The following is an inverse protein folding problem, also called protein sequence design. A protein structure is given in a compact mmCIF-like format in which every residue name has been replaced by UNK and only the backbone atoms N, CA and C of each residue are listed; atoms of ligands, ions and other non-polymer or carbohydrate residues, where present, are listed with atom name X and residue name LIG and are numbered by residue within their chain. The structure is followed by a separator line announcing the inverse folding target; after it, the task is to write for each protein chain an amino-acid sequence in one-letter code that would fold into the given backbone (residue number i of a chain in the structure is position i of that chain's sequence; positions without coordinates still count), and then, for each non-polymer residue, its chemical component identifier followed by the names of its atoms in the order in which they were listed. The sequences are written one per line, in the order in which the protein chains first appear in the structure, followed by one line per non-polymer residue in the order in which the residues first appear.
data_IF_913490735357
#
_entry.id   IF_913490735357
#
_cell.length_a   1.000
_cell.length_b   1.000
_cell.length_c   1.000
_cell.angle_alpha   90.00
_cell.angle_beta   90.00
_cell.angle_gamma   90.00
#
_symmetry.space_group_name_H-M   'P 1'
#
loop_
_entity.id
_entity.type
_entity.pdbx_description
1 polymer ?
#
# COMPACT_ATOMS: atom_id res chain seq x y z
N UNK A 1 -16.94 -23.38 -7.67
CA UNK A 1 -16.01 -23.30 -5.97
C UNK A 1 -15.73 -22.02 -6.07
N UNK A 2 -16.68 -21.43 -5.00
CA UNK A 2 -15.90 -20.34 -4.35
C UNK A 2 -14.70 -20.48 -3.65
N UNK A 3 -13.86 -19.61 -4.51
CA UNK A 3 -12.15 -19.54 -4.25
C UNK A 3 -12.53 -18.91 -2.88
N UNK A 4 -12.49 -18.26 -2.05
CA UNK A 4 -12.27 -18.13 -0.66
C UNK A 4 -12.08 -16.73 -0.71
N UNK A 5 -11.63 -16.10 -2.19
CA UNK A 5 -11.23 -14.68 -2.44
C UNK A 5 -12.60 -13.67 -2.27
N UNK A 6 -12.15 -11.99 -2.00
CA UNK A 6 -12.87 -11.19 -2.06
C UNK A 6 -13.08 -11.12 -3.37
N UNK A 7 -14.19 -10.70 -3.86
CA UNK A 7 -14.31 -10.00 -5.15
C UNK A 7 -14.14 -8.55 -4.95
N UNK A 8 -13.21 -8.51 -5.72
CA UNK A 8 -12.79 -6.89 -4.97
C UNK A 8 -13.01 -5.97 -5.44
N UNK A 9 -13.55 -5.90 -6.91
CA UNK A 9 -14.03 -4.89 -7.77
C UNK A 9 -15.50 -4.16 -6.98
N UNK A 10 -16.40 -5.58 -6.89
CA UNK A 10 -17.63 -5.53 -5.70
C UNK A 10 -17.57 -4.91 -4.46
N UNK A 11 -16.28 -4.99 -3.81
CA UNK A 11 -15.94 -4.72 -2.89
C UNK A 11 -15.96 -2.96 -2.65
N UNK A 12 -14.62 -2.58 -3.40
CA UNK A 12 -13.90 -1.06 -3.78
C UNK A 12 -15.55 -0.47 -4.08
N UNK A 13 -16.19 -0.69 -5.28
CA UNK A 13 -17.40 -0.48 -5.49
C UNK A 13 -18.41 0.41 -4.35
N UNK A 14 -18.70 -1.00 -3.17
CA UNK A 14 -19.57 -0.91 -2.40
C UNK A 14 -18.60 0.29 -1.41
N UNK A 15 -17.58 0.13 -1.23
CA UNK A 15 -17.02 0.79 -0.24
C UNK A 15 -16.85 2.45 -0.73
N UNK A 16 -16.45 3.17 -2.11
CA UNK A 16 -16.98 3.94 -2.57
C UNK A 16 -18.23 4.81 -2.35
N UNK A 17 -19.11 4.06 -2.90
CA UNK A 17 -20.59 4.36 -2.27
C UNK A 17 -20.76 5.16 -0.88
N UNK A 18 -20.70 3.80 0.30
CA UNK A 18 -20.49 4.40 1.31
C UNK A 18 -19.83 5.69 1.77
N UNK A 19 -18.18 6.11 1.50
CA UNK A 19 -17.84 6.82 1.59
C UNK A 19 -18.22 8.00 1.09
N UNK A 20 -18.96 8.27 -0.31
CA UNK A 20 -19.54 9.03 -1.00
C UNK A 20 -20.64 9.88 -0.13
N UNK A 21 -21.47 8.72 0.20
CA UNK A 21 -22.52 8.86 1.66
C UNK A 21 -22.49 9.82 2.71
N UNK A 22 -21.02 9.25 3.17
CA UNK A 22 -20.94 9.91 4.53
C UNK A 22 -20.20 10.96 4.50
N UNK A 23 -18.96 10.89 3.20
CA UNK A 23 -18.07 12.21 3.06
C UNK A 23 -18.64 13.24 2.18
N UNK A 24 -18.88 12.83 1.30
CA UNK A 24 -19.74 13.52 -0.28
C UNK A 24 -18.69 13.91 -1.12
N UNK A 25 -18.27 15.12 -1.53
CA UNK A 25 -17.41 15.37 -2.61
C UNK A 25 -15.94 15.23 -2.11
N UNK A 26 -16.09 15.62 -0.69
CA UNK A 26 -14.95 15.07 0.38
C UNK A 26 -13.84 13.93 -0.31
N UNK A 27 -14.84 13.04 -0.57
CA UNK A 27 -13.76 12.09 -1.61
C UNK A 27 -13.31 12.20 -2.48
N UNK A 28 -11.59 12.71 -2.32
CA UNK A 28 -10.99 13.29 -3.11
C UNK A 28 -10.81 12.26 -4.60
N UNK A 29 -9.99 10.98 -3.59
CA UNK A 29 -9.12 9.77 -4.15
C UNK A 29 -9.60 8.55 -3.13
N UNK A 30 -9.76 7.10 -4.14
CA UNK A 30 -9.82 6.05 -3.72
C UNK A 30 -8.76 5.00 -4.50
N UNK A 31 -8.24 4.30 -4.28
CA UNK A 31 -7.30 3.15 -4.84
C UNK A 31 -6.98 1.90 -4.11
N UNK A 32 -6.54 1.22 -4.38
CA UNK A 32 -6.00 -0.23 -4.07
C UNK A 32 -4.73 -0.43 -4.09
N UNK A 33 -4.13 -1.55 -3.12
CA UNK A 33 -2.83 -1.33 -3.00
C UNK A 33 -2.45 -2.89 -2.91
N UNK A 34 -1.48 -3.54 -2.97
CA UNK A 34 -1.14 -4.60 -2.27
C UNK A 34 -1.27 -5.85 -2.98
N UNK A 35 -1.14 -7.20 -2.49
CA UNK A 35 -1.56 -8.46 -3.49
C UNK A 35 -2.83 -7.97 -4.25
N UNK A 36 -4.22 -7.65 -3.55
CA UNK A 36 -5.09 -7.43 -4.86
C UNK A 36 -4.58 -6.69 -5.82
N UNK A 37 -4.43 -5.59 -5.90
CA UNK A 37 -3.83 -4.79 -6.93
C UNK A 37 -2.89 -5.57 -7.85
N UNK A 38 -1.84 -6.17 -7.40
CA UNK A 38 -1.70 -7.18 -8.68
C UNK A 38 -1.85 -8.14 -8.83
N UNK A 39 -3.05 -8.70 -8.47
CA UNK A 39 -3.16 -10.42 -8.79
C UNK A 39 -3.42 -10.92 -8.07
N UNK A 40 -2.54 -11.24 -7.04
CA UNK A 40 -1.45 -11.89 -6.59
C UNK A 40 -2.32 -12.85 -5.10
N UNK A 41 -3.92 -12.25 -4.69
CA UNK A 41 -4.55 -12.71 -3.54
C UNK A 41 -4.58 -13.56 -3.40
N UNK A 42 -4.66 -13.74 -2.34
CA UNK A 42 -4.89 -15.71 -1.16
C UNK A 42 -6.31 -15.03 -0.51
N UNK A 43 -6.85 -16.47 -0.20
CA UNK A 43 -8.09 -16.59 1.01
C UNK A 43 -7.45 -15.52 2.12
N UNK A 44 -6.10 -16.06 2.75
CA UNK A 44 -5.92 -14.72 3.76
C UNK A 44 -5.31 -13.35 3.39
N UNK A 45 -5.29 -12.48 2.68
CA UNK A 45 -4.59 -11.72 2.05
C UNK A 45 -5.79 -10.64 2.77
N UNK A 46 -4.74 -9.32 3.10
CA UNK A 46 -5.79 -8.17 3.43
C UNK A 46 -6.31 -7.39 2.59
N UNK A 47 -6.81 -6.41 2.51
CA UNK A 47 -7.53 -5.60 1.43
C UNK A 47 -6.93 -4.15 1.55
N UNK A 48 -5.64 -3.74 0.88
CA UNK A 48 -5.22 -2.66 1.19
C UNK A 48 -5.71 -1.43 0.39
N UNK A 49 -6.21 -0.88 1.44
CA UNK A 49 -7.43 0.39 0.54
C UNK A 49 -6.42 1.72 0.70
N UNK A 50 -6.42 2.56 0.15
CA UNK A 50 -5.72 4.03 -0.09
C UNK A 50 -6.96 5.09 -0.01
N UNK A 51 -7.27 5.89 0.75
CA UNK A 51 -8.30 7.17 0.58
C UNK A 51 -7.52 7.88 0.83
N UNK A 52 -8.12 9.28 0.03
CA UNK A 52 -7.45 10.27 0.44
C UNK A 52 -9.18 11.18 0.63
N UNK A 53 -9.28 12.02 1.89
CA UNK A 53 -10.26 13.11 1.38
C UNK A 53 -9.51 14.64 1.35
N UNK A 54 -10.17 15.51 1.44
CA UNK A 54 -9.70 16.83 1.34
C UNK A 54 -9.21 17.33 2.35
N UNK A 55 -9.70 17.16 3.56
CA UNK A 55 -9.01 17.07 4.53
C UNK A 55 -9.40 15.98 5.19
N UNK A 56 -8.51 15.45 6.25
CA UNK A 56 -8.37 14.70 7.57
C UNK A 56 -8.60 15.38 8.59
N UNK A 57 -9.27 14.85 9.42
CA UNK A 57 -9.73 15.37 10.94
C UNK A 57 -9.89 13.61 11.90
N UNK A 58 -9.74 14.03 12.82
CA UNK A 58 -10.14 13.20 14.35
C UNK A 58 -11.24 12.58 13.58
N UNK A 59 -12.07 13.05 14.11
CA UNK A 59 -13.90 12.62 13.30
C UNK A 59 -13.66 11.64 12.43
N UNK A 60 -13.14 12.31 11.16
CA UNK A 60 -13.17 11.25 10.01
C UNK A 60 -12.82 9.70 10.06
N UNK A 61 -11.36 9.93 11.01
CA UNK A 61 -11.01 8.45 11.75
C UNK A 61 -12.76 7.62 11.77
N UNK A 62 -12.85 7.98 12.75
CA UNK A 62 -14.04 7.30 13.49
C UNK A 62 -15.42 7.17 12.42
N UNK A 63 -15.31 8.16 11.58
CA UNK A 63 -16.49 7.83 10.40
C UNK A 63 -16.48 6.67 9.66
N UNK A 64 -14.87 6.75 9.04
CA UNK A 64 -14.34 5.75 8.00
C UNK A 64 -14.28 4.36 9.12
N UNK A 65 -13.77 4.41 9.98
CA UNK A 65 -13.58 3.11 11.24
C UNK A 65 -14.72 2.33 11.00
N UNK A 66 -16.39 3.02 11.43
CA UNK A 66 -17.41 2.79 11.04
C UNK A 66 -17.61 2.35 10.46
N UNK A 67 -17.52 2.62 8.87
CA UNK A 67 -17.64 2.23 7.51
C UNK A 67 -17.56 0.76 7.34
N UNK A 68 -15.83 0.90 7.66
CA UNK A 68 -14.87 -0.06 7.33
C UNK A 68 -16.26 -1.64 8.35
N UNK A 69 -16.27 -1.41 9.56
CA UNK A 69 -16.68 -2.06 10.38
C UNK A 69 -17.93 -2.90 9.67
N UNK A 70 -18.43 -2.51 9.05
CA UNK A 70 -19.85 -2.43 8.08
C UNK A 70 -19.93 -3.19 7.16
N UNK A 71 -19.15 -3.58 5.99
CA UNK A 71 -18.46 -3.56 5.55
C UNK A 71 -18.37 -5.37 5.39
N UNK A 72 -18.77 -5.60 4.43
CA UNK A 72 -18.42 -7.61 4.22
C UNK A 72 -16.65 -7.88 4.21
N UNK A 73 -16.59 -8.41 4.90
CA UNK A 73 -14.68 -8.60 5.16
C UNK A 73 -14.25 -7.31 5.45
N UNK A 74 -14.71 -7.23 6.63
CA UNK A 74 -14.26 -5.56 7.88
C UNK A 74 -12.89 -6.53 8.18
N UNK A 75 -12.86 -7.38 8.68
CA UNK A 75 -11.64 -8.12 9.11
C UNK A 75 -10.05 -7.91 8.20
N UNK A 76 -10.63 -8.53 7.24
CA UNK A 76 -9.21 -8.09 6.20
C UNK A 76 -9.23 -6.61 5.47
N UNK A 77 -9.74 -5.62 5.75
CA UNK A 77 -9.49 -4.53 5.57
C UNK A 77 -8.38 -3.54 6.42
N UNK A 78 -7.53 -3.67 5.08
CA UNK A 78 -6.24 -2.74 5.61
C UNK A 78 -5.88 -1.71 4.92
N UNK A 79 -4.42 -0.93 4.91
CA UNK A 79 -4.58 0.62 4.64
C UNK A 79 -4.49 1.49 4.95
N UNK A 80 -4.53 3.06 4.56
CA UNK A 80 -4.51 3.79 5.17
C UNK A 80 -5.43 4.91 4.41
N UNK A 81 -5.30 6.38 5.30
CA UNK A 81 -6.19 7.17 5.19
C UNK A 81 -5.31 8.38 5.01
N UNK A 82 -5.48 9.77 4.60
CA UNK A 82 -4.98 10.49 4.73
C UNK A 82 -5.77 12.07 4.11
N UNK A 83 -5.65 13.83 4.54
CA UNK A 83 -5.88 14.39 3.82
C UNK A 83 -5.00 14.61 2.14
N UNK A 84 -5.59 15.40 1.52
CA UNK A 84 -4.65 16.14 0.48
C UNK A 84 -3.60 16.68 0.44
N UNK A 85 -3.90 17.14 1.77
CA UNK A 85 -2.43 18.11 1.83
C UNK A 85 -1.41 17.22 2.73
N UNK A 86 -1.46 16.48 3.71
CA UNK A 86 -0.78 15.44 3.76
C UNK A 86 -0.11 14.78 2.48
N UNK A 87 -0.79 14.04 1.69
CA UNK A 87 -0.51 13.32 0.25
C UNK A 87 0.60 14.35 -0.45
N UNK A 88 0.25 15.46 -0.54
CA UNK A 88 1.07 16.98 -1.48
C UNK A 88 2.58 17.03 -1.00
N UNK A 89 2.47 16.72 0.56
CA UNK A 89 3.85 16.64 1.31
C UNK A 89 4.82 15.24 1.51
N UNK A 90 4.04 14.59 0.90
CA UNK A 90 4.84 13.12 1.07
C UNK A 90 6.16 13.16 0.49
N UNK A 91 6.89 11.93 1.69
CA UNK A 91 8.32 11.74 1.41
C UNK A 91 8.18 11.74 -0.05
N UNK A 92 8.94 12.37 -1.16
CA UNK A 92 9.61 11.67 -2.80
C UNK A 92 10.54 10.56 -2.63
N UNK A 93 11.05 10.22 -1.38
CA UNK A 93 11.64 8.67 -1.77
C UNK A 93 10.71 7.28 -2.03
N UNK A 94 9.28 7.68 -1.20
CA UNK A 94 8.30 6.52 -1.29
C UNK A 94 7.32 7.08 -2.53
N UNK A 95 7.32 8.24 -2.91
CA UNK A 95 6.43 8.43 -4.34
C UNK A 95 6.37 7.69 -5.37
N UNK A 96 7.52 6.76 -5.84
CA UNK A 96 7.56 6.18 -7.33
C UNK A 96 7.22 4.59 -7.04
N UNK A 97 7.04 3.97 -5.21
CA UNK A 97 6.38 2.65 -5.07
C UNK A 97 4.94 3.18 -4.77
N UNK A 98 3.89 4.07 -4.17
CA UNK A 98 3.00 4.44 -3.83
C UNK A 98 2.34 4.74 -5.45
N UNK A 99 2.94 5.51 -6.41
CA UNK A 99 2.56 5.40 -7.74
C UNK A 99 2.29 4.62 -8.05
N UNK A 100 3.58 3.27 -8.70
CA UNK A 100 3.07 2.02 -9.32
C UNK A 100 2.28 0.98 -9.28
N UNK A 101 2.59 1.03 -7.55
CA UNK A 101 1.42 -0.15 -6.96
C UNK A 101 -0.04 -0.06 -6.59
N UNK A 102 -0.20 1.03 -6.88
CA UNK A 102 -1.94 1.52 -6.63
C UNK A 102 -2.36 1.70 -7.78
N UNK A 103 -4.09 0.93 -7.75
CA UNK A 103 -4.80 0.92 -8.79
C UNK A 103 -6.23 1.81 -8.46
N UNK A 104 -6.12 2.62 -9.50
CA UNK A 104 -6.58 3.68 -9.02
C UNK A 104 -8.85 2.71 -9.21
N UNK A 105 -9.52 3.33 -8.09
CA UNK A 105 -10.52 3.00 -8.48
C UNK A 105 -11.66 4.54 -8.49
N UNK A 106 -11.16 5.64 -7.96
CA UNK A 106 -11.89 7.02 -7.85
C UNK A 106 -11.09 8.09 -7.80
N UNK A 107 -10.83 9.17 -8.86
CA UNK A 107 -10.00 9.86 -8.75
C UNK A 107 -8.97 9.54 -9.48
N UNK A 108 -7.90 10.69 -9.47
CA UNK A 108 -6.20 9.66 -10.20
C UNK A 108 -5.06 10.12 -9.15
N UNK A 109 -4.52 8.80 -8.42
CA UNK A 109 -3.30 8.92 -7.89
C UNK A 109 -2.41 9.86 -8.04
N UNK A 110 -1.92 10.26 -9.34
CA UNK A 110 -0.67 11.26 -9.26
C UNK A 110 -0.51 12.47 -9.67
N UNK A 111 -1.45 13.32 -10.23
CA UNK A 111 -1.87 15.21 -10.05
C UNK A 111 -1.65 15.12 -7.95
N UNK A 112 -2.30 14.14 -7.31
CA UNK A 112 -2.24 14.36 -5.88
C UNK A 112 -0.89 14.08 -4.84
N UNK A 113 0.17 13.65 -5.74
CA UNK A 113 1.69 12.98 -5.08
C UNK A 113 2.66 14.52 -5.62
N UNK A 114 3.60 14.54 -4.97
CA UNK A 114 4.80 15.51 -4.92
C UNK A 114 5.09 14.74 -6.04
N UNK A 115 6.01 15.88 -7.04
CA UNK A 115 7.31 14.96 -7.84
C UNK A 115 8.38 14.13 -7.18
N UNK A 116 8.62 13.26 -8.00
CA UNK A 116 10.44 12.79 -7.40
C UNK A 116 10.64 12.37 -8.57
N UNK A 117 12.05 12.27 -8.23
CA UNK A 117 13.74 11.95 -8.96
C UNK A 117 14.04 10.87 -9.10
N UNK A 118 14.77 10.03 -9.87
CA UNK A 118 16.05 9.30 -9.87
C UNK A 118 16.73 9.29 -8.57
N UNK A 119 17.08 10.68 -8.22
CA UNK A 119 17.76 10.08 -6.49
C UNK A 119 17.02 9.85 -5.53
N UNK A 120 15.62 10.42 -5.69
CA UNK A 120 14.74 9.58 -4.43
C UNK A 120 14.26 8.41 -4.55
N UNK A 121 14.46 7.63 -5.22
CA UNK A 121 14.54 6.21 -5.88
C UNK A 121 15.90 5.46 -5.27
N UNK A 122 17.17 6.09 -6.06
CA UNK A 122 18.29 6.04 -5.17
C UNK A 122 18.63 6.03 -3.37
N UNK A 123 18.28 7.32 -2.87
CA UNK A 123 18.58 7.17 -1.81
C UNK A 123 16.87 5.95 -0.71
N UNK A 124 15.88 6.16 -1.60
CA UNK A 124 14.95 5.08 -0.88
C UNK A 124 15.92 3.82 -0.68
N UNK A 125 16.42 3.63 -2.01
CA UNK A 125 17.00 1.91 -1.81
C UNK A 125 18.10 1.86 -1.08
N UNK A 126 18.81 3.04 -1.11
CA UNK A 126 20.05 3.11 0.30
C UNK A 126 19.08 2.98 1.68
N UNK A 127 18.36 3.89 2.40
CA UNK A 127 17.50 3.54 2.96
C UNK A 127 17.29 1.79 3.59
N UNK A 128 16.37 1.41 2.34
CA UNK A 128 15.90 -0.07 2.98
C UNK A 128 16.93 -1.00 2.41
N UNK A 129 17.87 -1.35 2.27
CA UNK A 129 19.34 -1.78 2.05
C UNK A 129 19.79 -1.68 3.50
N UNK A 130 19.85 -0.48 4.09
CA UNK A 130 20.37 0.08 5.23
C UNK A 130 19.57 -0.84 6.65
N UNK A 131 18.18 -0.62 6.76
CA UNK A 131 17.32 -1.24 7.23
C UNK A 131 16.93 -2.80 7.57
N UNK A 132 17.46 -3.12 6.25
CA UNK A 132 17.09 -4.73 6.03
C UNK A 132 18.49 -5.34 6.61
N UNK A 133 19.44 -4.90 6.37
CA UNK A 133 20.90 -5.43 6.64
C UNK A 133 20.76 -5.09 8.00
N UNK A 134 20.37 -3.91 8.87
CA UNK A 134 20.28 -3.93 10.50
C UNK A 134 19.29 -5.16 10.95
N UNK A 135 17.88 -5.11 10.54
CA UNK A 135 17.51 -6.36 10.90
C UNK A 135 17.51 -7.60 10.79
N UNK A 136 18.40 -7.66 9.83
CA UNK A 136 18.92 -9.40 9.59
C UNK A 136 20.00 -9.51 10.74
N UNK A 137 20.87 -8.71 10.39
CA UNK A 137 22.38 -8.63 11.12
C UNK A 137 21.80 -8.86 12.98
N UNK A 138 20.94 -7.79 13.41
CA UNK A 138 20.53 -7.40 14.79
C UNK A 138 19.51 -9.40 14.72
N UNK A 139 18.68 -9.36 14.13
CA UNK A 139 17.81 -11.23 14.51
C UNK A 139 19.03 -11.81 14.38
N UNK A 140 20.10 -12.18 13.13
CA UNK A 140 21.09 -13.34 13.95
C UNK A 140 21.69 -13.19 15.14
N UNK A 141 22.22 -12.13 15.61
CA UNK A 141 22.60 -11.84 16.90
C UNK A 141 21.74 -11.87 18.04
N UNK A 142 20.62 -11.42 17.82
CA UNK A 142 19.65 -11.52 19.25
C UNK A 142 18.40 -12.51 19.72
N UNK A 143 17.87 -12.80 18.38
CA UNK A 143 17.13 -14.01 18.10
C UNK A 143 17.48 -15.62 18.94
N UNK A 144 17.70 -15.75 19.74
CA UNK A 144 18.31 -17.30 21.03
C UNK A 144 17.28 -18.51 19.52
N UNK A 145 16.18 -18.32 19.16
CA UNK A 145 16.12 -19.82 18.22
C UNK A 145 16.07 -19.25 16.98
N UNK A 146 16.81 -18.29 16.52
CA UNK A 146 16.96 -17.96 15.18
C UNK A 146 15.66 -17.47 14.64
N UNK A 147 15.81 -17.45 13.18
CA UNK A 147 14.36 -16.83 12.78
C UNK A 147 13.28 -17.26 12.23
N UNK A 148 11.97 -16.81 12.71
CA UNK A 148 10.71 -17.32 12.37
C UNK A 148 10.36 -17.14 10.98
N UNK A 149 9.12 -17.97 10.75
CA UNK A 149 8.95 -17.67 9.30
C UNK A 149 8.30 -16.62 8.77
N UNK A 150 7.85 -15.78 9.90
CA UNK A 150 7.36 -14.67 9.72
C UNK A 150 8.13 -13.93 9.32
N UNK A 151 9.16 -13.85 10.38
CA UNK A 151 10.53 -12.84 10.38
C UNK A 151 11.25 -12.42 8.41
N UNK A 152 11.06 -14.02 8.27
CA UNK A 152 11.79 -14.45 7.43
C UNK A 152 10.87 -13.89 5.61
N UNK A 153 9.51 -14.21 5.81
CA UNK A 153 8.39 -14.02 5.10
C UNK A 153 8.57 -12.04 4.85
N UNK A 154 8.55 -11.37 5.96
CA UNK A 154 8.88 -9.73 6.14
C UNK A 154 10.07 -9.18 5.34
N UNK A 155 11.24 -10.00 5.21
CA UNK A 155 12.41 -10.17 4.70
C UNK A 155 12.69 -10.20 3.37
N UNK A 156 11.92 -11.09 3.03
CA UNK A 156 11.61 -11.54 1.63
C UNK A 156 10.74 -10.60 0.66
N UNK A 157 9.54 -9.94 1.50
CA UNK A 157 8.76 -9.14 1.22
C UNK A 157 9.22 -7.85 0.96
N UNK A 158 10.34 -7.21 1.89
CA UNK A 158 11.24 -5.98 1.66
C UNK A 158 12.15 -6.19 0.69
N UNK A 159 12.57 -7.35 0.43
CA UNK A 159 13.85 -6.99 -0.59
C UNK A 159 13.10 -7.06 -1.50
N UNK A 160 11.86 -7.69 -2.35
CA UNK A 160 11.20 -7.68 -3.14
C UNK A 160 10.65 -6.40 -3.56
N UNK A 161 9.92 -5.17 -2.75
CA UNK A 161 9.68 -3.87 -3.21
C UNK A 161 11.70 -3.08 -3.27
N UNK A 162 12.56 -3.70 -2.68
CA UNK A 162 13.88 -3.17 -2.95
C UNK A 162 13.67 -3.16 -4.23
N UNK A 163 13.83 -4.62 -4.86
CA UNK A 163 14.32 -4.97 -6.08
C UNK A 163 13.36 -4.77 -7.42
N UNK A 164 11.99 -4.37 -7.17
CA UNK A 164 11.12 -3.69 -7.81
C UNK A 164 11.35 -1.92 -8.30
N UNK A 165 11.81 -1.20 -6.99
CA UNK A 165 12.56 0.15 -7.28
C UNK A 165 13.51 -0.17 -7.85
N UNK A 166 14.52 -0.83 -7.29
CA UNK A 166 16.14 -1.06 -8.06
C UNK A 166 16.05 -1.11 -9.65
N UNK A 167 14.80 -2.37 -10.17
CA UNK A 167 14.51 -2.25 -11.25
C UNK A 167 14.28 -1.20 -12.64
N UNK A 168 13.19 -0.30 -11.55
CA UNK A 168 12.41 0.34 -12.25
C UNK A 168 13.73 1.40 -12.54
N UNK A 169 14.51 1.88 -11.71
CA UNK A 169 15.93 3.05 -11.40
C UNK A 169 16.30 2.81 -12.39
N UNK A 170 17.00 1.25 -13.27
CA UNK A 170 17.84 1.08 -13.84
C UNK A 170 17.04 1.10 -15.36
N UNK A 171 15.51 0.27 -15.91
CA UNK A 171 14.99 0.08 -16.75
C UNK A 171 14.05 0.98 -16.97
N UNK A 172 13.19 2.04 -16.16
CA UNK A 172 12.30 2.72 -16.45
C UNK A 172 11.01 1.83 -16.53
N UNK A 173 11.23 0.34 -15.94
CA UNK A 173 10.09 -0.36 -16.63
C UNK A 173 9.49 -0.84 -14.80
N UNK A 174 8.18 -0.61 -14.34
CA UNK A 174 7.68 -0.79 -13.17
C UNK A 174 7.11 -2.56 -12.95
N UNK A 175 7.66 -3.80 -12.61
CA UNK A 175 7.33 -4.94 -12.39
C UNK A 175 6.73 -5.12 -10.99
N UNK A 176 4.88 -5.18 -11.49
CA UNK A 176 4.29 -5.60 -10.46
C UNK A 176 4.08 -7.18 -9.75
N UNK A 177 4.01 -7.68 -10.31
CA UNK A 177 3.92 -8.94 -10.11
C UNK A 177 5.39 -9.70 -9.52
N UNK A 178 5.42 -10.71 -8.59
CA UNK A 178 6.97 -11.07 -7.92
C UNK A 178 7.03 -12.29 -8.90
N UNK A 179 6.08 -12.88 -9.48
CA UNK A 179 6.53 -13.88 -10.69
C UNK A 179 7.58 -13.48 -11.60
N UNK A 180 7.51 -12.04 -12.32
CA UNK A 180 7.95 -11.55 -12.83
C UNK A 180 9.31 -10.68 -12.82
N UNK A 181 9.64 -10.74 -11.53
CA UNK A 181 10.98 -9.75 -11.22
C UNK A 181 12.22 -11.60 -10.80
#
# INVERSE_FOLDING_TARGET
MNSGLVDIDLYMKELLARLQEAFADRVVYLGLQGSYSRGEATPESDIDIFLVLDQLNVADLAAYKKIISTMDNAAKSCGFICGRLELANWNPFEVCQLLHETKDYWGQLRPLLPSYTASDIANYLKIQAGNLYHQLCHGYIHNKSGYTFAELSQAYKAVFYFLQNKYYLQRGEFILAKKDL
#
